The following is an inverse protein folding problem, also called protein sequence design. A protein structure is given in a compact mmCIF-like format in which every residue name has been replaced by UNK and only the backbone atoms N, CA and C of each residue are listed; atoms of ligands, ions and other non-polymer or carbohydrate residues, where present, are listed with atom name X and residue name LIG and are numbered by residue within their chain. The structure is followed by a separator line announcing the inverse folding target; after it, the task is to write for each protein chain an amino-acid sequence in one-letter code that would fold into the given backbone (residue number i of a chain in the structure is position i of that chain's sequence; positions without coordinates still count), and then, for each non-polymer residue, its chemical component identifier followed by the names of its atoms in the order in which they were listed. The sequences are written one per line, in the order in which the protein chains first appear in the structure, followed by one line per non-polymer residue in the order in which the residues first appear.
data_IF_711403563347
#
_entry.id   IF_711403563347
#
_cell.length_a   1.000
_cell.length_b   1.000
_cell.length_c   1.000
_cell.angle_alpha   90.00
_cell.angle_beta   90.00
_cell.angle_gamma   90.00
#
_symmetry.space_group_name_H-M   'P 1'
#
loop_
_entity.id
_entity.type
_entity.pdbx_description
1 polymer ?
#
# COMPACT_ATOMS: atom_id res chain seq x y z
N UNK A 1 3.80 22.90 -13.96
CA UNK A 1 3.34 22.41 -13.53
C UNK A 1 3.67 22.85 -11.89
N UNK A 2 2.83 23.20 -10.99
CA UNK A 2 3.04 24.46 -10.09
C UNK A 2 4.00 24.48 -9.26
N UNK A 3 4.00 22.72 -8.42
CA UNK A 3 4.81 22.49 -7.48
C UNK A 3 6.55 22.35 -8.09
N UNK A 4 6.80 21.81 -9.48
CA UNK A 4 8.01 21.59 -10.35
C UNK A 4 8.29 23.15 -11.16
N UNK A 5 7.96 24.08 -11.59
CA UNK A 5 8.30 25.36 -12.03
C UNK A 5 9.07 25.76 -11.15
N UNK A 6 10.35 26.54 -12.08
CA UNK A 6 10.88 27.23 -11.36
C UNK A 6 11.76 27.24 -9.59
N UNK A 7 12.44 26.01 -9.40
CA UNK A 7 12.84 25.83 -8.41
C UNK A 7 11.73 25.57 -7.28
N UNK A 8 10.69 25.61 -7.77
CA UNK A 8 9.60 25.62 -6.35
C UNK A 8 9.95 24.30 -5.58
N UNK A 9 10.13 22.79 -5.16
CA UNK A 9 10.34 22.17 -4.73
C UNK A 9 11.93 22.51 -4.20
N UNK A 10 12.77 22.76 -4.84
CA UNK A 10 14.24 22.98 -4.36
C UNK A 10 14.25 24.13 -3.22
N UNK A 11 13.02 25.17 -3.44
CA UNK A 11 13.41 26.53 -2.53
C UNK A 11 12.52 26.07 -1.47
N UNK A 12 11.29 25.20 -1.46
CA UNK A 12 10.66 25.01 -0.25
C UNK A 12 11.11 24.23 0.90
N UNK A 13 11.51 25.56 2.17
CA UNK A 13 12.19 24.32 3.09
C UNK A 13 11.10 23.84 3.68
N UNK A 14 11.52 22.33 4.46
CA UNK A 14 12.05 21.83 4.85
C UNK A 14 12.13 21.57 6.03
N UNK A 15 11.08 20.99 7.10
CA UNK A 15 11.23 20.91 8.84
C UNK A 15 12.05 20.08 9.01
N UNK A 16 12.79 20.29 10.39
CA UNK A 16 13.43 19.28 10.92
C UNK A 16 12.67 17.71 11.30
N UNK A 17 11.11 18.20 11.58
CA UNK A 17 10.66 17.13 11.81
C UNK A 17 10.61 16.19 10.88
N UNK A 18 9.77 16.57 9.13
CA UNK A 18 9.85 16.50 8.15
C UNK A 18 11.18 15.73 7.81
N UNK A 19 12.35 15.71 7.70
CA UNK A 19 13.73 15.35 8.00
C UNK A 19 13.92 13.85 8.17
N UNK A 20 12.95 14.34 9.78
CA UNK A 20 13.56 12.87 11.00
C UNK A 20 12.83 11.85 9.81
N UNK A 21 11.05 12.31 9.94
CA UNK A 21 9.82 11.61 8.97
C UNK A 21 10.56 10.86 8.00
N UNK A 22 11.58 11.52 7.29
CA UNK A 22 11.90 11.01 5.58
C UNK A 22 13.04 9.84 6.24
N UNK A 23 14.14 10.32 6.72
CA UNK A 23 14.91 9.18 7.28
C UNK A 23 13.97 7.80 7.72
N UNK A 24 13.09 8.03 9.27
CA UNK A 24 12.82 7.12 9.35
C UNK A 24 11.98 5.99 8.43
N UNK A 25 11.34 6.93 7.54
CA UNK A 25 10.39 6.18 6.23
C UNK A 25 11.90 5.02 5.32
N UNK A 26 12.93 5.75 5.12
CA UNK A 26 14.26 5.52 4.46
C UNK A 26 14.41 3.92 5.23
N UNK A 27 14.56 4.03 6.90
CA UNK A 27 15.02 2.52 7.22
C UNK A 27 14.19 1.80 7.32
N UNK A 28 12.68 1.92 7.47
CA UNK A 28 11.47 1.28 6.93
C UNK A 28 12.25 0.16 5.81
N UNK A 29 12.05 1.18 4.63
CA UNK A 29 12.23 0.87 3.36
C UNK A 29 13.13 -0.42 3.16
N UNK A 30 14.47 -0.18 3.85
CA UNK A 30 15.61 -1.24 4.18
C UNK A 30 14.96 -2.34 4.89
N UNK A 31 14.47 -2.53 5.93
CA UNK A 31 13.92 -3.34 6.83
C UNK A 31 12.71 -4.29 5.97
N UNK A 32 11.98 -3.43 4.86
CA UNK A 32 10.85 -3.99 4.20
C UNK A 32 11.20 -5.37 3.69
N UNK A 33 12.71 -5.37 2.80
CA UNK A 33 13.49 -6.47 2.12
C UNK A 33 13.73 -7.44 3.33
N UNK A 34 14.44 -7.56 4.50
CA UNK A 34 14.74 -8.01 5.04
C UNK A 34 13.53 -9.59 5.36
N UNK A 35 12.12 -8.61 5.84
CA UNK A 35 10.57 -9.38 6.19
C UNK A 35 10.34 -10.18 4.56
N UNK A 36 10.57 -9.61 3.65
CA UNK A 36 10.36 -10.60 2.31
C UNK A 36 10.98 -11.68 1.97
N UNK A 37 12.30 -11.83 3.13
CA UNK A 37 12.81 -13.36 2.71
C UNK A 37 12.36 -13.93 3.60
N UNK A 38 11.54 -13.64 4.45
CA UNK A 38 11.83 -14.54 6.06
C UNK A 38 10.55 -14.79 6.05
N UNK A 39 9.13 -14.93 5.00
CA UNK A 39 7.76 -15.21 5.66
C UNK A 39 6.83 -15.40 4.13
N UNK A 40 7.16 -15.73 2.81
CA UNK A 40 6.53 -15.69 1.83
C UNK A 40 4.87 -15.66 2.00
N UNK A 41 4.47 -17.38 2.55
CA UNK A 41 3.00 -17.51 2.95
C UNK A 41 2.57 -15.87 4.20
N UNK A 42 2.74 -15.87 5.00
CA UNK A 42 2.59 -14.43 5.79
C UNK A 42 2.38 -12.89 4.92
N UNK A 43 3.05 -12.79 4.03
CA UNK A 43 2.95 -11.75 3.00
C UNK A 43 2.35 -12.32 1.83
N UNK A 44 1.96 -13.58 1.19
CA UNK A 44 0.87 -13.73 0.69
C UNK A 44 -0.53 -13.56 1.32
N UNK A 45 -0.53 -13.49 3.02
CA UNK A 45 -1.89 -13.53 3.11
C UNK A 45 -2.32 -12.10 3.63
N UNK A 46 -0.95 -11.20 3.48
CA UNK A 46 -0.91 -9.85 3.74
C UNK A 46 -1.83 -9.20 2.84
N UNK A 47 -1.12 -9.39 1.45
CA UNK A 47 -1.33 -8.87 0.29
C UNK A 47 -2.60 -9.15 0.11
N UNK A 48 -3.65 -10.25 0.13
CA UNK A 48 -4.70 -10.50 -0.19
C UNK A 48 -5.94 -10.00 0.45
N UNK A 49 -5.77 -9.94 1.57
CA UNK A 49 -6.01 -8.49 2.51
C UNK A 49 -5.92 -7.30 2.16
N UNK A 50 -4.61 -6.95 2.01
CA UNK A 50 -4.70 -5.12 1.41
C UNK A 50 -5.14 -5.10 0.41
N UNK A 51 -5.40 -6.46 -0.68
CA UNK A 51 -6.13 -6.48 -2.14
C UNK A 51 -7.48 -5.54 -2.18
N UNK A 52 -8.27 -6.38 -1.22
CA UNK A 52 -9.39 -6.60 -0.46
C UNK A 52 -10.32 -4.88 0.10
N UNK A 53 -8.94 -4.70 0.90
CA UNK A 53 -9.04 -3.73 1.97
C UNK A 53 -8.98 -2.26 0.81
N UNK A 54 -7.79 -1.75 0.31
CA UNK A 54 -7.92 -1.11 -0.94
C UNK A 54 -8.56 -0.63 -2.21
N UNK A 55 -9.51 -2.09 -2.62
CA UNK A 55 -10.46 -1.91 -3.65
C UNK A 55 -11.77 -1.44 -2.60
N UNK A 56 -11.77 -1.71 -1.97
CA UNK A 56 -13.25 -0.97 -1.01
C UNK A 56 -12.85 -0.10 -0.34
N UNK A 57 -11.76 0.35 0.42
CA UNK A 57 -12.15 1.49 0.75
C UNK A 57 -11.47 2.93 -0.26
N UNK A 58 -10.48 2.58 -1.31
CA UNK A 58 -10.26 3.44 -2.64
C UNK A 58 -11.94 3.97 -3.11
N UNK A 59 -13.15 3.20 -3.30
CA UNK A 59 -14.38 3.11 -3.65
C UNK A 59 -14.55 4.11 -2.62
N UNK A 60 -15.16 3.67 -1.24
CA UNK A 60 -16.38 4.05 -0.12
C UNK A 60 -15.57 5.55 -0.24
N UNK A 61 -14.41 5.98 0.24
CA UNK A 61 -14.33 7.41 -0.49
C UNK A 61 -14.83 8.22 -1.01
N UNK A 62 -14.82 7.72 -2.22
CA UNK A 62 -15.84 8.49 -3.32
C UNK A 62 -17.66 7.82 -3.17
N UNK A 63 -17.92 7.20 -2.19
CA UNK A 63 -19.25 7.06 -1.48
C UNK A 63 -19.44 5.85 -2.49
N UNK A 64 -18.66 5.24 -3.25
CA UNK A 64 -18.98 4.17 -3.89
C UNK A 64 -19.12 2.68 -2.95
N UNK A 65 -20.01 2.04 -2.87
CA UNK A 65 -20.31 0.96 -1.62
C UNK A 65 -20.73 -0.61 -1.98
N UNK A 66 -20.72 -1.29 -1.65
CA UNK A 66 -20.77 -2.89 -2.24
C UNK A 66 -21.20 -3.93 -0.94
N UNK A 67 -22.11 -4.62 -1.34
CA UNK A 67 -22.60 -5.41 -0.20
C UNK A 67 -20.83 -6.53 0.36
N UNK A 68 -20.97 -6.00 2.10
CA UNK A 68 -20.01 -6.77 2.29
C UNK A 68 -19.08 -8.18 2.07
N UNK A 69 -20.95 -8.93 1.86
CA UNK A 69 -20.47 -10.72 1.42
C UNK A 69 -20.06 -10.83 -0.32
N UNK A 70 -20.58 -9.78 -1.40
CA UNK A 70 -20.34 -9.95 -2.46
C UNK A 70 -18.60 -8.90 -1.91
N UNK A 71 -17.76 -8.37 -1.85
CA UNK A 71 -16.71 -7.91 -2.30
C UNK A 71 -15.45 -8.57 -2.45
N UNK A 72 -15.29 -9.87 -1.20
CA UNK A 72 -14.54 -10.88 -1.48
C UNK A 72 -14.12 -11.39 -3.19
N UNK A 73 -15.94 -11.85 -2.98
CA UNK A 73 -15.90 -12.41 -4.32
C UNK A 73 -15.60 -12.11 -5.42
N UNK A 74 -15.95 -10.43 -5.45
CA UNK A 74 -15.69 -9.32 -6.40
C UNK A 74 -14.28 -9.60 -6.83
N UNK A 75 -13.38 -8.72 -5.91
CA UNK A 75 -12.22 -8.95 -5.58
C UNK A 75 -11.13 -9.68 -6.33
N UNK A 76 -11.35 -11.20 -5.55
CA UNK A 76 -10.97 -12.60 -6.23
C UNK A 76 -11.64 -13.03 -7.41
N UNK A 77 -12.12 -12.20 -8.08
CA UNK A 77 -13.04 -12.34 -9.78
C UNK A 77 -13.62 -14.23 -9.86
N UNK A 78 -14.67 -14.08 -8.69
CA UNK A 78 -15.06 -15.26 -8.18
C UNK A 78 -16.61 -15.31 -8.52
N UNK A 79 -17.11 -13.80 -9.09
CA UNK A 79 -18.57 -13.26 -9.72
C UNK A 79 -18.62 -12.06 -10.35
N UNK A 80 -19.23 -11.91 -11.43
CA UNK A 80 -19.35 -11.19 -12.08
C UNK A 80 -20.30 -9.89 -11.51
N UNK A 81 -19.69 -8.32 -11.86
CA UNK A 81 -20.51 -7.58 -11.32
C UNK A 81 -22.09 -7.09 -11.96
N UNK A 82 -22.77 -6.85 -11.02
CA UNK A 82 -24.74 -6.46 -11.08
C UNK A 82 -24.74 -5.39 -11.31
N UNK A 83 -24.41 -4.49 -10.97
CA UNK A 83 -25.05 -3.16 -10.73
C UNK A 83 -23.36 -2.07 -10.99
N UNK A 84 -23.78 -0.67 -10.64
CA UNK A 84 -22.87 0.14 -11.19
C UNK A 84 -21.91 0.42 -10.37
N UNK A 85 -21.86 0.09 -9.20
CA UNK A 85 -20.94 -0.03 -7.71
C UNK A 85 -20.05 -1.26 -7.77
N UNK A 86 -20.62 -2.25 -7.98
CA UNK A 86 -19.55 -3.09 -8.17
C UNK A 86 -18.88 -3.14 -9.68
N UNK A 87 -19.72 -2.82 -10.87
CA UNK A 87 -18.61 -2.52 -11.80
C UNK A 87 -17.57 -1.57 -11.80
N UNK A 88 -17.50 -0.23 -10.90
CA UNK A 88 -16.90 0.44 -10.91
C UNK A 88 -15.61 -0.34 -10.04
N UNK A 89 -16.24 -0.78 -8.64
CA UNK A 89 -15.01 -1.76 -7.75
C UNK A 89 -14.23 -2.84 -8.83
N UNK A 90 -14.99 -3.30 -9.64
CA UNK A 90 -14.50 -4.65 -10.32
C UNK A 90 -13.33 -3.73 -11.44
N UNK A 91 -14.01 -2.63 -12.07
CA UNK A 91 -12.61 -1.95 -12.98
C UNK A 91 -11.78 -1.60 -11.85
N UNK A 92 -11.53 -0.85 -10.99
CA UNK A 92 -10.38 -0.53 -9.88
C UNK A 92 -9.67 -1.76 -9.24
N UNK A 93 -10.28 -3.11 -9.52
CA UNK A 93 -9.22 -3.68 -8.64
C UNK A 93 -9.38 -3.97 -10.19
N UNK A 94 -9.43 -4.60 -11.70
CA UNK A 94 -8.22 -4.89 -12.68
C UNK A 94 -7.22 -3.81 -12.58
N UNK A 95 -7.08 -2.67 -12.14
CA UNK A 95 -6.09 -1.51 -12.18
C UNK A 95 -5.43 -1.63 -11.28
N UNK A 96 -5.61 -2.17 -10.03
CA UNK A 96 -4.71 -2.33 -8.86
C UNK A 96 -4.13 -3.65 -8.89
N UNK A 97 -4.61 -4.54 -9.57
CA UNK A 97 -3.86 -5.72 -9.83
C UNK A 97 -2.82 -5.75 -11.26
N UNK A 98 -2.80 -4.93 -11.71
CA UNK A 98 -2.10 -4.22 -13.59
C UNK A 98 -1.18 -3.98 -12.39
N UNK A 99 -1.23 -2.82 -11.56
CA UNK A 99 0.02 -2.19 -10.80
C UNK A 99 0.95 -3.40 -9.62
N UNK A 100 0.30 -3.74 -9.02
CA UNK A 100 0.65 -5.01 -8.32
C UNK A 100 1.33 -5.99 -8.49
N UNK A 101 1.43 -6.96 -10.06
CA UNK A 101 1.83 -7.45 -11.15
C UNK A 101 2.75 -6.75 -11.61
N UNK A 102 2.65 -5.80 -12.20
CA UNK A 102 3.41 -5.07 -13.37
C UNK A 102 4.22 -4.08 -13.29
N UNK A 103 4.31 -3.10 -12.08
CA UNK A 103 4.93 -2.07 -11.67
C UNK A 103 6.20 -1.61 -12.35
N UNK A 104 7.15 -3.18 -12.26
CA UNK A 104 8.48 -2.93 -12.55
C UNK A 104 8.57 -2.47 -13.91
N UNK A 105 7.19 -2.76 -15.07
CA UNK A 105 7.39 -2.52 -16.64
C UNK A 105 6.19 -1.53 -16.59
N UNK A 106 5.47 -0.65 -16.46
CA UNK A 106 4.65 0.01 -16.43
C UNK A 106 5.42 1.56 -15.92
N UNK A 107 5.29 2.30 -17.27
CA UNK A 107 6.14 3.69 -17.13
C UNK A 107 4.52 4.59 -17.15
N UNK A 108 5.06 5.61 -16.07
CA UNK A 108 4.38 6.71 -16.13
C UNK A 108 4.51 7.32 -17.72
N UNK A 109 2.92 7.74 -17.47
CA UNK A 109 2.53 8.23 -18.74
C UNK A 109 1.19 9.00 -19.08
N UNK A 110 1.21 10.22 -19.59
CA UNK A 110 -0.56 10.23 -20.24
C UNK A 110 -0.92 9.24 -20.86
N UNK A 111 -0.72 8.34 -21.39
CA UNK A 111 -1.17 7.03 -21.94
C UNK A 111 -2.02 5.97 -20.99
N UNK A 112 -0.57 6.12 -20.49
CA UNK A 112 -1.26 4.97 -18.72
C UNK A 112 -1.93 5.63 -18.14
N UNK A 113 -2.16 6.78 -17.46
CA UNK A 113 -3.41 7.73 -17.08
C UNK A 113 -4.39 7.12 -17.80
N UNK A 114 -4.68 7.66 -18.93
CA UNK A 114 -5.80 7.36 -19.75
C UNK A 114 -6.41 6.09 -19.80
N UNK A 115 -5.50 5.19 -20.00
CA UNK A 115 -5.76 3.58 -19.81
C UNK A 115 -6.23 3.35 -19.14
N UNK A 116 -5.95 3.65 -17.23
CA UNK A 116 -5.93 3.22 -16.27
C UNK A 116 -7.45 3.50 -15.97
N UNK A 117 -8.01 4.90 -16.22
CA UNK A 117 -9.54 5.57 -16.30
C UNK A 117 -10.33 4.78 -17.32
N UNK A 118 -10.08 4.31 -18.41
CA UNK A 118 -10.76 3.46 -19.00
C UNK A 118 -10.93 2.21 -18.64
N UNK A 119 -9.90 0.93 -18.41
CA UNK A 119 -9.77 0.24 -17.50
C UNK A 119 -10.95 0.17 -16.13
N UNK A 120 -10.71 1.38 -15.33
CA UNK A 120 -11.79 1.55 -14.61
C UNK A 120 -13.45 1.53 -14.40
N UNK A 121 -13.53 2.40 -15.68
CA UNK A 121 -15.06 2.16 -16.18
C UNK A 121 -15.26 1.17 -17.64
N UNK A 122 -14.50 0.61 -17.51
CA UNK A 122 -14.78 -0.77 -18.32
C UNK A 122 -16.00 -1.48 -18.43
N UNK A 123 -16.64 -1.84 -17.46
CA UNK A 123 -17.66 -2.60 -16.74
C UNK A 123 -19.03 -1.73 -17.09
N UNK A 124 -18.86 -0.29 -16.74
CA UNK A 124 -19.72 0.27 -17.04
C UNK A 124 -20.72 0.86 -18.40
N UNK A 125 -20.25 0.47 -19.32
CA UNK A 125 -20.39 0.75 -20.63
C UNK A 125 -20.39 2.38 -21.29
N UNK A 126 -19.59 2.98 -20.16
CA UNK A 126 -19.48 3.73 -20.17
C UNK A 126 -17.95 4.74 -21.39
N UNK A 127 -17.89 5.34 -22.09
CA UNK A 127 -16.60 5.90 -22.46
C UNK A 127 -16.03 6.75 -22.30
N UNK A 128 -14.94 5.91 -21.15
CA UNK A 128 -13.66 6.88 -20.39
C UNK A 128 -12.21 6.64 -21.05
N UNK A 129 -11.72 7.35 -20.19
CA UNK A 129 -10.04 7.19 -20.63
C UNK A 129 -9.98 8.45 -21.92
N UNK A 130 -10.27 9.70 -21.49
CA UNK A 130 -10.10 10.78 -22.16
C UNK A 130 -10.11 12.05 -20.99
N UNK A 131 -9.54 13.10 -21.26
CA UNK A 131 -9.50 14.10 -20.57
C UNK A 131 -10.57 14.79 -20.63
N UNK A 132 -11.16 16.01 -18.93
CA UNK A 132 -12.26 16.48 -19.13
C UNK A 132 -12.79 17.27 -20.09
N UNK A 133 -13.65 17.51 -21.31
CA UNK A 133 -14.53 18.33 -22.21
C UNK A 133 -14.77 19.58 -21.18
N UNK A 134 -15.04 19.38 -20.21
CA UNK A 134 -15.40 21.27 -19.65
C UNK A 134 -15.19 21.09 -18.26
N UNK A 135 -14.62 22.70 -17.90
CA UNK A 135 -14.82 22.96 -16.80
C UNK A 135 -15.81 21.95 -15.75
N UNK A 136 -14.54 22.06 -14.37
CA UNK A 136 -15.51 21.13 -13.25
C UNK A 136 -14.82 21.90 -12.24
N UNK A 137 -15.97 21.51 -10.74
CA UNK A 137 -15.09 22.27 -9.60
C UNK A 137 -15.07 21.29 -8.15
N UNK A 138 -14.18 21.21 -7.34
CA UNK A 138 -14.72 20.60 -6.64
C UNK A 138 -15.17 21.57 -5.39
N UNK A 139 -16.07 20.65 -5.20
CA UNK A 139 -17.63 20.79 -4.18
C UNK A 139 -17.30 20.19 -2.85
N UNK A 140 -17.74 21.14 -2.04
CA UNK A 140 -18.16 20.40 -0.22
C UNK A 140 -19.35 20.63 -0.15
N UNK A 141 -19.86 19.79 0.53
CA UNK A 141 -21.39 19.72 1.33
C UNK A 141 -21.60 20.01 2.29
N UNK A 142 -21.67 21.32 2.98
CA UNK A 142 -21.97 21.16 4.12
C UNK A 142 -22.50 20.44 4.97
N UNK A 143 -23.00 20.57 6.34
CA UNK A 143 -23.80 20.07 7.05
C UNK A 143 -25.47 20.73 6.70
N UNK A 144 -25.85 21.50 6.69
CA UNK A 144 -26.73 22.36 6.14
C UNK A 144 -27.06 22.53 4.53
N UNK A 145 -26.61 21.22 3.82
CA UNK A 145 -26.78 20.98 2.75
C UNK A 145 -26.34 21.92 1.65
N UNK A 146 -25.62 23.01 2.15
CA UNK A 146 -25.46 23.79 1.15
C UNK A 146 -23.78 23.43 0.49
N UNK A 147 -23.68 24.09 -0.89
CA UNK A 147 -22.60 23.48 -1.89
C UNK A 147 -21.81 24.66 -1.55
N UNK A 148 -20.77 24.67 -1.38
CA UNK A 148 -19.57 25.62 -1.21
C UNK A 148 -18.64 25.10 -2.45
N UNK A 149 -17.89 25.49 -3.23
CA UNK A 149 -17.06 25.17 -4.39
C UNK A 149 -15.74 25.64 -3.25
N UNK A 150 -15.07 24.56 -2.80
CA UNK A 150 -13.73 24.37 -2.19
C UNK A 150 -12.22 24.76 -3.20
N UNK A 151 -12.53 24.60 -4.72
CA UNK A 151 -11.32 24.51 -5.69
C UNK A 151 -11.90 24.20 -6.66
N UNK A 152 -11.26 24.96 -8.01
CA UNK A 152 -11.60 25.38 -8.83
C UNK A 152 -10.30 24.52 -9.78
N UNK A 153 -10.42 23.36 -10.34
CA UNK A 153 -9.37 22.96 -10.98
C UNK A 153 -8.77 23.62 -12.35
N UNK A 154 -7.54 23.47 -12.90
CA UNK A 154 -7.52 23.74 -13.98
C UNK A 154 -8.58 23.37 -15.08
N UNK A 155 -8.68 24.55 -16.05
CA UNK A 155 -9.29 24.42 -16.93
C UNK A 155 -9.49 23.51 -17.93
N UNK A 156 -10.37 22.55 -18.74
CA UNK A 156 -10.67 21.68 -19.70
C UNK A 156 -9.60 21.99 -20.69
N UNK A 157 -9.39 23.27 -21.85
CA UNK A 157 -8.87 23.60 -22.40
C UNK A 157 -6.98 23.10 -22.01
N UNK A 158 -6.88 23.29 -21.00
CA UNK A 158 -5.37 23.45 -20.79
C UNK A 158 -4.99 21.97 -20.08
N UNK A 159 -5.88 20.93 -19.52
CA UNK A 159 -5.90 19.88 -18.84
C UNK A 159 -4.69 18.90 -19.78
N UNK A 160 -4.90 18.70 -21.01
CA UNK A 160 -3.78 17.59 -21.81
C UNK A 160 -2.46 18.29 -21.65
N UNK A 161 -2.24 19.29 -21.48
CA UNK A 161 -1.01 19.97 -21.98
C UNK A 161 -0.38 20.31 -20.45
N UNK A 162 -1.01 20.53 -19.21
CA UNK A 162 -0.68 20.38 -17.78
C UNK A 162 -0.59 18.97 -17.31
N UNK A 163 -1.17 18.19 -17.88
CA UNK A 163 -0.94 16.56 -17.69
C UNK A 163 0.55 16.14 -18.26
N UNK A 164 0.72 16.38 -19.53
CA UNK A 164 2.40 16.14 -20.34
C UNK A 164 2.82 16.63 -19.53
N UNK A 165 2.72 17.76 -19.16
CA UNK A 165 4.11 19.07 -18.64
C UNK A 165 4.20 17.98 -17.24
N UNK A 166 3.46 17.73 -16.30
CA UNK A 166 3.19 17.12 -14.99
C UNK A 166 4.70 16.14 -15.24
N UNK A 167 3.86 14.99 -16.09
CA UNK A 167 4.71 13.79 -16.23
C UNK A 167 5.84 14.04 -16.76
N UNK A 168 6.41 14.98 -17.65
CA UNK A 168 8.05 15.16 -18.26
C UNK A 168 9.01 15.55 -16.67
N UNK A 169 7.99 16.27 -16.02
CA UNK A 169 8.98 17.54 -15.23
C UNK A 169 8.56 16.53 -13.72
N UNK A 170 8.24 15.42 -13.63
CA UNK A 170 8.43 14.90 -12.55
C UNK A 170 9.41 13.84 -12.84
N UNK A 171 9.45 13.38 -14.31
CA UNK A 171 10.68 12.36 -14.41
C UNK A 171 11.93 13.28 -14.84
N UNK A 172 12.21 14.10 -15.46
CA UNK A 172 12.69 15.11 -14.91
C UNK A 172 13.52 15.52 -13.46
N UNK A 173 12.82 15.69 -13.02
CA UNK A 173 12.92 15.60 -11.58
C UNK A 173 13.65 14.78 -10.75
N UNK A 174 13.16 13.35 -11.26
CA UNK A 174 13.82 12.20 -10.49
C UNK A 174 14.81 11.60 -11.08
N UNK A 175 15.02 11.84 -11.76
CA UNK A 175 16.59 11.88 -13.05
C UNK A 175 17.85 12.61 -12.29
N UNK A 176 17.27 14.02 -11.78
CA UNK A 176 18.13 15.00 -11.24
C UNK A 176 18.38 14.32 -10.12
N UNK A 177 17.50 13.82 -9.13
CA UNK A 177 17.58 13.56 -8.00
C UNK A 177 18.60 14.71 -7.03
N UNK A 178 17.80 15.71 -7.27
CA UNK A 178 18.06 17.10 -6.01
C UNK A 178 16.66 16.90 -4.77
N UNK A 179 16.26 16.19 -5.30
CA UNK A 179 14.84 16.40 -4.32
C UNK A 179 14.39 14.68 -3.65
N UNK A 180 14.34 14.44 -2.74
CA UNK A 180 14.10 13.42 -2.19
C UNK A 180 12.43 12.72 -3.15
N UNK A 181 12.65 11.05 -3.19
CA UNK A 181 11.47 10.89 -4.22
C UNK A 181 10.40 11.00 -3.44
N UNK A 182 10.23 10.62 -2.39
CA UNK A 182 8.62 10.65 -1.78
C UNK A 182 8.02 12.04 -2.05
N UNK A 183 8.95 13.38 -1.65
CA UNK A 183 8.29 14.73 -1.80
C UNK A 183 8.18 15.12 -3.29
N UNK A 184 9.20 14.29 -4.00
CA UNK A 184 8.40 14.35 -5.48
C UNK A 184 6.96 13.83 -5.53
N UNK A 185 6.88 12.42 -5.82
CA UNK A 185 5.30 12.16 -5.95
C UNK A 185 4.39 12.27 -4.66
N UNK A 186 4.38 13.13 -3.46
CA UNK A 186 3.56 13.90 -3.02
C UNK A 186 3.29 14.81 -3.76
N UNK A 187 4.00 15.99 -4.29
CA UNK A 187 3.93 17.09 -4.96
C UNK A 187 2.78 16.71 -6.59
N UNK A 188 3.59 15.60 -7.24
CA UNK A 188 3.40 15.10 -8.51
C UNK A 188 1.42 15.08 -8.01
N UNK A 189 1.12 14.44 -7.29
CA UNK A 189 -0.35 13.56 -6.66
C UNK A 189 -0.69 15.33 -6.42
N UNK A 190 -0.25 16.29 -5.47
CA UNK A 190 -0.79 17.34 -5.58
C UNK A 190 -1.33 17.60 -6.41
N UNK A 191 -0.52 18.19 -7.54
CA UNK A 191 -0.52 18.75 -8.76
C UNK A 191 -1.24 18.20 -9.66
N UNK A 192 -1.68 16.68 -9.56
CA UNK A 192 -2.78 15.53 -10.29
C UNK A 192 -4.20 16.34 -9.87
N UNK A 193 -4.55 16.21 -8.63
CA UNK A 193 -5.38 16.65 -8.22
C UNK A 193 -6.01 17.80 -8.35
N UNK A 194 -5.08 18.77 -8.39
CA UNK A 194 -5.01 20.45 -8.58
C UNK A 194 -5.75 20.55 -10.02
N UNK A 195 -4.74 19.84 -11.10
CA UNK A 195 -5.49 19.50 -12.52
C UNK A 195 -6.45 18.72 -12.41
N UNK A 196 -6.66 17.93 -11.89
CA UNK A 196 -7.85 16.83 -11.55
C UNK A 196 -8.65 16.87 -13.23
N UNK A 197 -8.21 15.99 -14.07
CA UNK A 197 -8.20 16.06 -14.85
C UNK A 197 -9.17 15.04 -15.66
N UNK A 198 -9.97 14.54 -15.07
CA UNK A 198 -11.27 13.76 -15.21
C UNK A 198 -12.81 14.65 -14.64
N UNK A 199 -13.71 14.16 -15.69
CA UNK A 199 -14.96 14.72 -15.05
C UNK A 199 -15.07 13.79 -13.57
N UNK A 200 -14.83 12.55 -13.52
CA UNK A 200 -14.99 11.51 -12.39
C UNK A 200 -13.76 10.60 -12.48
N UNK A 201 -13.36 10.15 -10.91
CA UNK A 201 -12.54 9.28 -10.80
C UNK A 201 -10.83 9.81 -10.51
N UNK A 202 -10.89 11.20 -10.26
CA UNK A 202 -9.57 11.54 -10.21
C UNK A 202 -9.09 11.24 -8.58
N UNK A 203 -9.72 10.96 -7.67
CA UNK A 203 -9.06 10.89 -6.44
C UNK A 203 -8.89 9.35 -6.45
N UNK A 204 -9.69 8.38 -6.79
CA UNK A 204 -9.04 6.92 -7.26
C UNK A 204 -7.74 7.01 -8.00
N UNK A 205 -7.48 7.40 -9.36
CA UNK A 205 -6.45 7.51 -10.12
C UNK A 205 -5.42 7.71 -9.51
N UNK A 206 -5.87 8.99 -8.76
CA UNK A 206 -4.27 9.46 -7.94
C UNK A 206 -3.92 8.37 -6.77
N UNK A 207 -4.85 7.80 -6.34
CA UNK A 207 -4.02 6.67 -5.22
C UNK A 207 -3.62 6.13 -5.71
N UNK A 208 -4.10 5.51 -7.49
CA UNK A 208 -3.46 4.85 -7.90
C UNK A 208 -2.14 4.71 -8.41
N UNK A 209 -2.02 6.09 -9.23
CA UNK A 209 -0.28 6.59 -9.08
C UNK A 209 0.38 7.17 -7.95
N UNK A 210 -0.22 7.22 -6.58
CA UNK A 210 0.73 7.16 -5.46
C UNK A 210 1.60 5.69 -5.15
N UNK A 211 0.47 4.39 -5.59
CA UNK A 211 1.16 3.30 -5.75
C UNK A 211 2.14 3.15 -6.44
N UNK A 212 2.33 3.42 -7.93
CA UNK A 212 2.79 2.73 -8.79
C UNK A 212 4.02 3.57 -8.68
N UNK A 213 4.27 4.92 -8.29
CA UNK A 213 5.16 5.79 -8.20
C UNK A 213 5.96 5.62 -6.62
N UNK A 214 5.38 5.23 -5.89
CA UNK A 214 5.80 4.75 -4.72
C UNK A 214 6.67 3.15 -5.16
N UNK A 215 6.23 2.00 -5.82
CA UNK A 215 6.78 1.25 -6.20
C UNK A 215 7.85 1.39 -7.18
N UNK A 216 8.19 1.99 -7.79
CA UNK A 216 8.88 2.36 -8.49
C UNK A 216 10.61 3.04 -7.78
N UNK A 217 9.99 3.50 -7.04
CA UNK A 217 11.24 4.14 -5.89
C UNK A 217 11.58 3.05 -4.82
N UNK A 218 10.96 1.87 -4.81
CA UNK A 218 10.97 0.43 -3.43
C UNK A 218 10.86 1.07 -2.47
N UNK A 219 9.58 1.76 -2.35
CA UNK A 219 8.21 1.69 -1.29
C UNK A 219 7.17 0.97 -1.50
N UNK A 220 7.62 0.00 -1.24
CA UNK A 220 6.31 -1.40 -1.82
C UNK A 220 5.22 -2.02 -0.38
N UNK A 221 5.32 -0.92 0.78
CA UNK A 221 4.14 -1.37 2.09
C UNK A 221 2.88 -1.28 1.30
N UNK A 222 2.14 -1.01 0.34
CA UNK A 222 0.99 -0.47 -0.42
C UNK A 222 0.80 -2.37 -0.45
N UNK A 223 1.45 -3.08 -0.62
CA UNK A 223 1.07 -4.55 -1.30
C UNK A 223 0.61 -5.12 -0.10
N UNK A 224 0.84 -4.92 1.24
CA UNK A 224 0.73 -5.89 2.26
C UNK A 224 -0.36 -4.93 3.42
N UNK A 225 -0.50 -3.67 3.06
CA UNK A 225 -0.56 -2.82 3.83
C UNK A 225 -2.00 -2.02 2.69
N UNK A 226 -3.52 -1.95 2.71
CA UNK A 226 -4.01 -0.50 2.06
C UNK A 226 -3.78 0.67 2.91
N UNK A 227 -2.83 1.47 1.59
CA UNK A 227 -2.71 3.28 2.16
C UNK A 227 -4.12 3.58 2.03
N UNK A 228 -4.80 3.24 0.82
CA UNK A 228 -6.40 3.72 0.89
C UNK A 228 -7.10 2.90 2.42
N UNK A 229 -7.23 2.71 2.70
CA UNK A 229 -7.78 2.24 3.98
C UNK A 229 -7.29 2.85 5.23
N UNK A 230 -5.89 3.57 5.35
CA UNK A 230 -5.50 4.51 6.06
C UNK A 230 -5.98 5.66 5.74
N UNK A 231 -6.01 6.10 4.40
CA UNK A 231 -6.56 7.34 4.00
C UNK A 231 -7.84 7.81 3.99
N UNK A 232 -9.08 6.41 3.99
CA UNK A 232 -9.88 5.91 4.59
C UNK A 232 -10.15 6.97 6.28
N UNK A 233 -9.83 6.43 7.33
CA UNK A 233 -9.52 6.27 8.48
C UNK A 233 -8.97 8.06 8.73
N UNK A 234 -8.25 8.11 8.22
CA UNK A 234 -8.27 9.65 7.97
C UNK A 234 -8.63 10.52 6.95
N UNK A 235 -9.71 10.44 6.49
CA UNK A 235 -10.34 11.13 5.40
C UNK A 235 -10.34 12.52 5.78
N UNK A 236 -10.62 13.38 6.57
CA UNK A 236 -10.73 14.73 7.08
C UNK A 236 -9.30 15.54 7.08
N UNK A 237 -8.94 14.77 7.49
CA UNK A 237 -7.22 15.32 7.26
C UNK A 237 -6.27 14.89 6.16
N UNK A 238 -6.48 13.96 5.23
CA UNK A 238 -6.30 13.92 4.10
C UNK A 238 -7.03 15.30 3.23
N UNK A 239 -8.59 15.49 3.12
CA UNK A 239 -8.93 16.13 2.48
C UNK A 239 -8.61 18.02 3.08
N UNK A 240 -8.48 18.38 4.10
CA UNK A 240 -7.80 19.49 4.57
C UNK A 240 -6.67 19.60 4.33
N UNK A 241 -5.61 19.13 4.44
CA UNK A 241 -3.91 18.91 3.77
C UNK A 241 -4.40 19.10 2.46
N UNK A 242 -4.96 18.92 1.41
CA UNK A 242 -5.28 19.07 0.08
C UNK A 242 -5.84 20.39 0.40
N UNK A 243 -6.99 20.61 0.17
CA UNK A 243 -7.19 21.80 0.69
C UNK A 243 -6.49 23.14 1.22
N UNK A 244 -5.38 23.31 2.04
CA UNK A 244 -4.51 23.83 2.41
C UNK A 244 -3.37 24.10 1.67
N UNK A 245 -2.83 23.06 0.79
CA UNK A 245 -1.83 22.96 -0.11
C UNK A 245 -2.31 22.93 -1.59
N UNK A 246 -3.20 23.39 -1.76
CA UNK A 246 -4.25 24.29 -3.18
C UNK A 246 -4.31 25.28 -2.83
N UNK A 247 -4.23 26.19 -1.94
CA UNK A 247 -4.23 27.59 -2.13
C UNK A 247 -3.36 28.03 -2.54
N UNK A 248 -3.88 29.49 -3.67
CA UNK A 248 -2.62 29.95 -4.35
C UNK A 248 -1.79 28.86 -5.32
N UNK A 249 -2.28 27.77 -6.08
CA UNK A 249 -1.67 27.10 -6.93
C UNK A 249 -1.98 27.18 -8.02
N UNK A 250 -2.43 27.99 -8.51
CA UNK A 250 -2.53 28.74 -10.05
C UNK A 250 -1.79 29.88 -9.97
N UNK A 251 -1.31 30.54 -8.96
CA UNK A 251 -0.35 31.28 -9.11
C UNK A 251 0.73 31.39 -8.67
N UNK A 252 1.21 29.97 -8.14
CA UNK A 252 2.48 29.01 -7.84
C UNK A 252 2.89 29.91 -6.34
N UNK A 253 2.34 29.94 -5.81
CA UNK A 253 1.99 30.65 -4.08
C UNK A 253 1.67 29.32 -3.11
N UNK A 254 1.83 28.42 -3.16
CA UNK A 254 0.81 27.24 -2.78
C UNK A 254 2.30 26.89 -1.16
N UNK A 255 1.42 26.39 -0.46
CA UNK A 255 2.48 25.38 0.45
C UNK A 255 2.25 24.14 0.30
N UNK A 256 3.82 23.24 0.03
CA UNK A 256 3.82 21.48 0.16
C UNK A 256 3.70 21.29 1.18
N UNK A 257 4.00 21.52 2.63
CA UNK A 257 4.24 21.16 3.71
C UNK A 257 2.97 20.34 4.33
N UNK A 258 1.63 21.49 3.99
CA UNK A 258 0.38 20.41 4.69
C UNK A 258 0.31 19.52 4.55
N UNK A 259 0.29 19.07 2.74
CA UNK A 259 0.48 17.89 2.22
C UNK A 259 1.81 16.61 1.91
N UNK A 260 2.98 17.42 2.61
CA UNK A 260 3.88 16.45 2.16
C UNK A 260 3.79 16.14 3.79
N UNK A 261 3.28 16.39 4.46
CA UNK A 261 3.14 16.13 6.36
C UNK A 261 2.59 14.85 6.27
N UNK A 262 0.90 15.43 5.87
CA UNK A 262 -0.28 14.32 5.48
C UNK A 262 0.48 12.77 5.13
N UNK A 263 1.35 13.20 3.54
CA UNK A 263 1.34 12.11 2.44
C UNK A 263 2.51 11.02 3.60
N UNK A 264 3.56 11.68 4.12
CA UNK A 264 4.44 10.92 5.03
C UNK A 264 4.20 10.61 5.89
N UNK A 265 3.06 11.42 6.83
CA UNK A 265 2.63 10.42 7.99
C UNK A 265 1.40 8.86 7.78
N UNK A 266 0.93 8.92 6.39
CA UNK A 266 0.46 7.71 5.90
C UNK A 266 1.42 6.68 5.82
N UNK A 267 2.04 7.14 4.86
CA UNK A 267 3.50 6.14 4.55
C UNK A 267 3.67 5.74 6.00
N UNK A 268 4.28 6.46 6.99
CA UNK A 268 4.87 6.20 8.48
C UNK A 268 3.87 4.85 9.16
N UNK A 269 2.47 5.67 9.05
CA UNK A 269 1.39 4.93 9.51
C UNK A 269 1.52 2.98 9.07
N UNK A 270 1.38 2.78 7.51
CA UNK A 270 1.41 1.60 6.78
C UNK A 270 2.49 1.09 7.28
N UNK A 271 3.81 1.65 7.02
CA UNK A 271 5.03 0.99 7.54
C UNK A 271 4.92 0.27 8.83
N UNK A 272 4.57 1.00 10.11
CA UNK A 272 4.45 0.77 12.11
C UNK A 272 3.70 -0.43 11.48
N UNK A 273 2.35 -0.47 10.62
CA UNK A 273 1.24 -1.57 11.14
C UNK A 273 1.87 -2.67 10.19
N UNK A 274 2.69 -2.47 9.16
CA UNK A 274 3.19 -3.68 7.98
C UNK A 274 4.15 -4.69 9.48
N UNK A 275 5.22 -3.28 10.04
CA UNK A 275 6.07 -4.25 11.10
C UNK A 275 5.06 -4.89 12.30
N UNK A 276 4.40 -4.20 12.70
CA UNK A 276 3.27 -4.56 13.51
C UNK A 276 2.70 -6.00 13.56
N UNK A 277 2.45 -6.57 12.17
CA UNK A 277 1.50 -7.73 11.49
C UNK A 277 2.55 -8.65 11.28
N UNK A 278 3.75 -8.24 10.44
CA UNK A 278 4.75 -9.16 10.62
C UNK A 278 5.63 -9.59 11.64
N UNK A 279 5.80 -8.62 12.77
CA UNK A 279 6.32 -9.01 14.07
C UNK A 279 5.55 -9.78 14.95
N UNK A 280 4.28 -9.64 14.51
CA UNK A 280 2.83 -10.29 15.57
C UNK A 280 3.23 -12.38 15.32
N UNK A 281 3.46 -11.99 13.54
CA UNK A 281 3.51 -13.27 12.94
C UNK A 281 5.36 -13.99 13.30
N UNK A 282 6.25 -13.53 12.97
CA UNK A 282 7.17 -14.23 14.35
C UNK A 282 7.33 -14.17 15.35
N UNK A 283 6.31 -13.45 16.04
CA UNK A 283 6.21 -14.13 17.25
C UNK A 283 5.34 -15.44 17.46
N UNK A 284 4.38 -15.70 16.72
CA UNK A 284 3.62 -16.42 16.72
C UNK A 284 4.16 -18.07 16.05
N UNK A 285 4.97 -17.72 15.31
CA UNK A 285 6.24 -18.91 14.88
C UNK A 285 7.20 -18.96 16.05
N UNK A 286 7.97 -18.09 16.96
CA UNK A 286 8.66 -18.07 18.56
C UNK A 286 7.40 -19.08 18.84
N UNK A 287 6.44 -18.57 18.86
CA UNK A 287 4.90 -19.37 20.17
C UNK A 287 4.87 -21.00 19.34
N UNK A 288 5.02 -21.01 18.50
CA UNK A 288 5.18 -22.67 17.97
C UNK A 288 6.59 -23.01 18.08
N UNK A 289 7.17 -22.86 17.73
CA UNK A 289 8.83 -23.30 18.12
C UNK A 289 9.29 -23.00 19.51
N UNK A 290 8.58 -22.85 20.45
CA UNK A 290 8.47 -22.70 22.07
C UNK A 290 7.59 -23.66 22.62
N UNK A 291 6.28 -23.93 22.03
CA UNK A 291 4.81 -25.01 22.01
C UNK A 291 6.19 -26.03 21.69
N UNK A 292 6.89 -26.41 20.48
CA UNK A 292 7.25 -27.76 20.07
C UNK A 292 8.38 -28.03 21.49
N UNK A 293 9.54 -27.07 21.70
CA UNK A 293 10.45 -27.09 23.03
C UNK A 293 9.70 -27.29 24.07
N UNK A 294 8.47 -26.87 24.67
CA UNK A 294 7.83 -27.32 25.69
C UNK A 294 7.03 -28.69 25.42
N UNK A 295 6.52 -28.92 24.53
CA UNK A 295 6.38 -30.38 24.40
C UNK A 295 7.40 -31.44 24.16
N UNK A 296 8.19 -31.03 24.04
CA UNK A 296 9.75 -32.44 23.88
C UNK A 296 10.04 -32.15 25.39
N UNK A 297 10.38 -30.91 26.32
CA UNK A 297 10.60 -31.49 28.11
C UNK A 297 9.74 -32.25 28.29
N UNK A 298 8.59 -32.22 27.90
CA UNK A 298 6.86 -33.38 28.88
C UNK A 298 7.14 -34.82 28.52
N UNK A 299 7.82 -34.74 27.08
CA UNK A 299 7.79 -36.15 26.45
C UNK A 299 8.41 -37.10 27.49
N UNK A 300 8.20 -38.33 27.45
CA UNK A 300 9.15 -39.40 29.04
C UNK A 300 9.96 -39.68 27.56
N UNK A 301 11.10 -40.47 28.25
CA UNK A 301 12.58 -40.94 27.24
C UNK A 301 12.00 -42.41 27.22
N UNK A 302 12.41 -43.00 26.38
CA UNK A 302 12.72 -42.14 25.01
C UNK A 302 11.76 -42.07 24.08
N UNK A 303 11.97 -40.71 23.51
CA UNK A 303 10.74 -40.78 22.53
C UNK A 303 10.81 -40.57 21.01
N UNK A 304 10.25 -40.61 20.47
CA UNK A 304 10.13 -40.26 18.49
C UNK A 304 9.91 -39.11 18.27
N UNK A 305 9.77 -38.62 16.92
CA UNK A 305 9.16 -37.58 16.10
C UNK A 305 7.90 -38.02 15.97
N UNK A 306 7.38 -39.15 15.82
CA UNK A 306 6.37 -39.66 15.79
C UNK A 306 4.99 -39.37 16.83
N UNK A 307 5.93 -39.35 17.89
CA UNK A 307 5.57 -38.84 19.71
C UNK A 307 5.11 -37.54 19.92
N UNK A 308 6.34 -36.58 19.18
CA UNK A 308 6.35 -35.27 19.19
C UNK A 308 5.29 -34.89 18.27
N UNK A 309 5.14 -35.39 17.27
CA UNK A 309 3.74 -35.03 15.94
C UNK A 309 2.53 -35.11 16.39
N UNK A 310 2.16 -36.19 17.37
CA UNK A 310 1.00 -36.53 18.29
C UNK A 310 1.01 -35.43 19.14
N UNK A 311 2.15 -35.01 20.04
CA UNK A 311 1.97 -34.04 21.21
C UNK A 311 1.83 -32.78 20.47
N UNK A 312 2.26 -32.32 19.22
CA UNK A 312 1.84 -31.00 18.50
C UNK A 312 1.36 -30.99 16.90
N UNK A 313 0.16 -31.50 17.38
CA UNK A 313 -0.98 -31.68 16.20
C UNK A 313 -0.97 -30.53 15.26
N UNK A 314 -0.68 -30.53 13.95
CA UNK A 314 -0.79 -29.20 13.02
C UNK A 314 0.31 -28.32 13.25
N UNK A 315 1.49 -28.85 13.43
CA UNK A 315 2.65 -27.91 13.26
C UNK A 315 3.07 -29.48 12.17
N UNK A 316 4.33 -28.55 11.61
CA UNK A 316 4.89 -29.00 10.09
C UNK A 316 5.99 -29.79 10.40
N UNK A 317 6.52 -31.29 10.26
CA UNK A 317 7.48 -31.47 9.86
C UNK A 317 8.67 -30.95 10.59
N UNK A 318 8.74 -30.24 9.10
CA UNK A 318 10.54 -29.33 9.62
C UNK A 318 10.69 -28.41 10.44
N UNK A 319 9.40 -27.61 11.20
CA UNK A 319 9.57 -26.95 12.25
C UNK A 319 9.69 -28.26 13.78
N UNK A 320 9.17 -29.19 13.61
CA UNK A 320 9.68 -30.39 14.49
C UNK A 320 11.33 -30.79 14.16
N UNK A 321 11.71 -30.97 12.88
CA UNK A 321 13.04 -31.33 13.10
C UNK A 321 13.99 -30.44 13.59
N UNK A 322 13.60 -29.16 13.25
CA UNK A 322 14.00 -27.74 13.39
C UNK A 322 14.77 -27.71 15.07
N UNK A 323 13.12 -27.95 15.72
CA UNK A 323 13.32 -27.56 17.48
C UNK A 323 14.08 -29.13 17.61
N UNK A 324 14.25 -29.59 17.74
CA UNK A 324 14.48 -30.98 18.00
C UNK A 324 16.40 -30.97 17.65
N UNK A 325 16.91 -30.25 16.15
CA UNK A 325 18.13 -30.45 15.92
C UNK A 325 18.80 -29.32 17.00
N UNK A 326 17.82 -27.91 17.18
CA UNK A 326 18.25 -26.80 17.98
C UNK A 326 18.59 -27.55 19.36
N UNK A 327 17.70 -27.98 20.35
CA UNK A 327 17.74 -28.49 21.31
C UNK A 327 18.73 -29.84 21.83
N UNK A 328 19.25 -30.44 20.43
CA UNK A 328 19.85 -31.40 20.58
C UNK A 328 21.76 -30.44 20.49
N UNK A 329 21.84 -29.37 19.73
CA UNK A 329 22.71 -28.53 19.71
C UNK A 329 22.86 -27.68 20.94
N UNK A 330 22.08 -27.17 21.81
CA UNK A 330 21.92 -26.91 23.00
C UNK A 330 22.32 -27.73 24.41
N UNK A 331 22.21 -28.86 23.96
CA UNK A 331 22.78 -30.05 24.82
C UNK A 331 21.64 -30.68 25.58
N UNK A 332 20.49 -30.04 25.53
CA UNK A 332 19.04 -30.56 26.31
C UNK A 332 19.10 -31.89 26.08
N UNK A 333 18.73 -32.21 24.61
CA UNK A 333 18.27 -33.92 24.35
C UNK A 333 19.53 -34.02 23.65
N UNK A 334 19.96 -35.78 23.45
CA UNK A 334 20.41 -36.52 22.55
C UNK A 334 19.59 -37.65 21.94
N UNK A 335 19.86 -37.30 20.63
CA UNK A 335 19.55 -38.36 19.48
C UNK A 335 20.42 -39.90 19.92
N UNK A 336 19.40 -40.73 19.55
CA UNK A 336 19.75 -42.13 19.47
C UNK A 336 19.21 -43.34 18.23
N UNK A 337 20.12 -43.39 17.24
CA UNK A 337 20.13 -44.25 16.31
C UNK A 337 19.64 -43.08 15.02
N UNK A 338 20.07 -43.61 14.07
CA UNK A 338 19.85 -42.77 12.53
C UNK A 338 18.80 -43.75 11.96
N UNK A 339 18.10 -42.94 11.25
CA UNK A 339 17.02 -43.02 10.20
C UNK A 339 15.74 -42.42 10.95
N UNK A 340 15.09 -42.91 10.23
CA UNK A 340 13.32 -42.78 10.74
C UNK A 340 12.88 -43.26 11.93
N UNK A 341 13.43 -44.42 12.62
CA UNK A 341 13.03 -45.05 13.89
C UNK A 341 14.44 -43.99 14.87
N UNK A 342 14.67 -42.77 14.67
CA UNK A 342 15.71 -42.34 15.20
C UNK A 342 14.93 -42.16 16.97
N UNK A 343 15.89 -41.77 17.97
CA UNK A 343 15.17 -41.99 19.63
C UNK A 343 15.79 -40.67 19.90
N UNK A 344 15.22 -39.87 21.15
CA UNK A 344 15.85 -38.90 21.44
C UNK A 344 15.34 -39.07 23.09
N UNK A 345 16.84 -38.67 23.55
CA UNK A 345 16.68 -38.42 25.34
C UNK A 345 16.96 -37.58 25.67
N UNK A 346 16.18 -37.04 26.94
CA UNK A 346 16.82 -35.76 27.57
C UNK A 346 18.21 -36.24 28.10
N UNK A 347 19.40 -34.87 28.53
CA UNK A 347 20.50 -34.93 28.89
C UNK A 347 20.10 -34.68 30.37
N UNK A 348 20.21 -35.20 31.23
CA UNK A 348 20.09 -35.04 32.72
C UNK A 348 21.68 -33.68 32.90
N UNK A 349 21.04 -33.16 33.24
CA UNK A 349 22.31 -31.20 33.59
C UNK A 349 23.05 -32.12 35.06
#
# INVERSE_FOLDING_TARGET
MRSFEHGYLLETAISHSLAMTLRAIGEFRGRQVLYSEQSPEVLETLRRVAMIQSVESSNRIEGITVLPERLPELVMEKTTPRDRPEQEVAGYREVLDDIHLHYGSLRLSTKLILHWHRTMYRFTGEKRGQWKDRDNAIVEIRPDGRQVVRFRPASALVTPEFMQRLVELFDQSLTEGKTDPLLLIASFVLDFECIHPFMDGNGRIGRLLTLLLLYHVGYEVGRYISLERIVEDSKETYYEALRKSSQGWHQARHDLRPWWEYFLGMLTAGYNEFEARVGTITSARGAKRQMVRRAIERLRDPFTIADLRRACAGVSEPTLKRALSDMAKEGRIKRLGVGPAAQWVHRQG
#
